data_IF_854390162237
#
_entry.id   IF_854390162237
#
_cell.length_a   1.000
_cell.length_b   1.000
_cell.length_c   1.000
_cell.angle_alpha   90.00
_cell.angle_beta   90.00
_cell.angle_gamma   90.00
#
_symmetry.space_group_name_H-M   'P 1'
#
loop_
_entity.id
_entity.type
_entity.pdbx_description
1 polymer ?
#
# COMPACT_ATOMS: atom_id res chain seq x y z
N UNK A 1 -12.20 -11.25 -3.59
CA UNK A 1 -13.11 -10.26 -2.97
C UNK A 1 -12.48 -8.92 -2.43
N UNK A 2 -12.98 -7.71 -3.17
CA UNK A 2 -12.70 -6.23 -2.99
C UNK A 2 -13.31 -5.74 -1.65
N UNK A 3 -12.32 -4.64 -1.04
CA UNK A 3 -13.16 -3.55 0.08
C UNK A 3 -12.62 -2.56 -0.17
N UNK A 4 -13.62 -1.23 0.30
CA UNK A 4 -12.85 -0.20 0.74
C UNK A 4 -12.55 0.41 1.88
N UNK A 5 -11.81 1.18 1.84
CA UNK A 5 -11.43 2.07 3.05
C UNK A 5 -12.52 2.01 3.86
N UNK A 6 -13.75 1.82 3.95
CA UNK A 6 -14.47 1.98 4.97
C UNK A 6 -14.76 0.95 5.82
N UNK A 7 -14.88 -0.54 4.97
CA UNK A 7 -14.87 -1.52 5.81
C UNK A 7 -13.76 -2.40 6.04
N UNK A 8 -12.43 -2.01 5.16
CA UNK A 8 -11.06 -2.41 6.04
C UNK A 8 -11.25 -2.08 7.17
N UNK A 9 -11.84 -1.23 7.94
CA UNK A 9 -11.65 -0.87 9.72
C UNK A 9 -12.83 -1.97 10.04
N UNK A 10 -13.70 -2.74 9.58
CA UNK A 10 -14.74 -3.79 10.12
C UNK A 10 -14.30 -4.86 10.10
N UNK A 11 -13.31 -5.25 9.25
CA UNK A 11 -12.72 -6.57 9.25
C UNK A 11 -12.64 -7.43 10.80
N UNK A 12 -13.52 -8.65 10.58
CA UNK A 12 -13.44 -9.41 11.68
C UNK A 12 -12.24 -10.01 12.07
N UNK A 13 -11.25 -10.14 10.96
CA UNK A 13 -10.03 -11.12 11.69
C UNK A 13 -9.00 -10.46 10.61
N UNK A 14 -7.79 -10.22 10.78
CA UNK A 14 -6.54 -9.43 9.45
C UNK A 14 -6.34 -10.72 8.66
N UNK A 15 -6.52 -10.69 7.44
CA UNK A 15 -6.25 -11.56 6.55
C UNK A 15 -4.82 -12.06 6.66
N UNK A 16 -4.37 -13.26 6.11
CA UNK A 16 -2.84 -13.57 5.81
C UNK A 16 -2.05 -12.77 4.87
N UNK A 17 -2.95 -12.15 3.89
CA UNK A 17 -2.08 -11.48 2.35
C UNK A 17 -3.52 -10.39 2.38
N UNK A 18 -2.86 -9.21 1.91
CA UNK A 18 -3.78 -8.44 1.26
C UNK A 18 -2.71 -7.34 0.26
N UNK A 19 -3.49 -7.36 -1.00
CA UNK A 19 -3.32 -6.84 -1.92
C UNK A 19 -4.27 -5.42 -1.95
N UNK A 20 -3.16 -4.04 -2.19
CA UNK A 20 -3.51 -2.80 -1.66
C UNK A 20 -3.71 -2.23 -3.32
N UNK A 21 -4.85 -1.54 -4.02
CA UNK A 21 -5.00 -0.73 -5.42
C UNK A 21 -4.86 0.47 -5.27
N UNK A 22 -3.91 0.62 -5.92
CA UNK A 22 -3.26 2.39 -5.79
C UNK A 22 -2.35 3.18 -5.08
N UNK A 23 -2.16 4.41 -5.61
CA UNK A 23 -0.65 5.50 -5.21
C UNK A 23 -0.90 6.33 -4.14
N UNK A 24 -2.54 6.33 -3.89
CA UNK A 24 -2.67 7.70 -3.21
C UNK A 24 -2.32 7.86 -1.49
N UNK A 25 -2.36 8.69 -0.77
CA UNK A 25 -2.07 8.45 0.18
C UNK A 25 -2.92 7.22 1.27
N UNK A 26 -4.06 6.92 1.22
CA UNK A 26 -5.06 6.34 1.76
C UNK A 26 -4.14 4.78 1.36
N UNK A 27 -3.92 4.81 -0.15
CA UNK A 27 -3.00 3.71 0.21
C UNK A 27 -2.45 3.23 0.57
N UNK A 28 -1.45 4.24 0.66
CA UNK A 28 -0.13 3.78 1.17
C UNK A 28 -0.14 3.74 3.31
N UNK A 29 -1.16 4.55 3.46
CA UNK A 29 -1.51 4.61 4.86
C UNK A 29 -2.18 3.17 4.91
N UNK A 30 -3.11 2.63 4.88
CA UNK A 30 -3.42 1.29 5.08
C UNK A 30 -2.38 -0.33 4.49
N UNK A 31 -1.78 0.33 3.60
CA UNK A 31 -0.51 -1.04 3.18
C UNK A 31 0.31 -0.70 4.87
N UNK A 32 0.82 0.57 5.37
CA UNK A 32 1.54 0.82 6.48
C UNK A 32 0.66 -0.41 7.55
N UNK A 33 -0.58 -0.08 7.73
CA UNK A 33 -1.42 -0.37 8.62
C UNK A 33 -1.24 -1.83 8.37
N UNK A 34 -1.71 -2.56 7.70
CA UNK A 34 -1.61 -3.74 7.21
C UNK A 34 -0.39 -4.64 7.77
N UNK A 35 0.34 -3.90 7.18
CA UNK A 35 1.94 -4.40 7.12
C UNK A 35 2.59 -4.54 8.88
N UNK A 36 1.97 -3.15 9.52
CA UNK A 36 2.25 -2.87 10.99
C UNK A 36 1.56 -4.31 11.76
N UNK A 37 0.21 -4.58 11.49
CA UNK A 37 -0.34 -5.53 12.14
C UNK A 37 0.14 -7.23 11.51
N UNK A 38 1.17 -7.24 11.08
CA UNK A 38 1.80 -8.59 11.02
C UNK A 38 0.91 -9.22 9.45
N UNK A 39 0.00 -8.61 8.24
CA UNK A 39 -0.56 -8.73 7.19
C UNK A 39 0.70 -9.31 5.96
N UNK A 40 1.17 -9.93 5.32
CA UNK A 40 1.81 -9.95 4.17
C UNK A 40 1.45 -8.91 3.19
N UNK A 41 1.91 -7.77 2.41
CA UNK A 41 1.30 -6.22 2.28
C UNK A 41 2.06 -6.31 1.06
N UNK A 42 0.97 -6.30 -0.25
CA UNK A 42 1.51 -5.59 -1.42
C UNK A 42 0.97 -4.20 -1.79
N UNK A 43 1.45 -3.84 -2.55
CA UNK A 43 1.15 -2.48 -3.09
C UNK A 43 0.98 -2.41 -4.73
N UNK A 44 -0.05 -1.85 -5.35
CA UNK A 44 0.11 -2.08 -6.74
C UNK A 44 -0.78 -0.91 -7.07
N UNK A 45 0.27 -0.03 -8.07
CA UNK A 45 0.03 0.97 -8.85
C UNK A 45 0.48 0.78 -10.09
N UNK A 46 -0.25 1.66 -10.59
CA UNK A 46 -0.71 1.67 -12.38
C UNK A 46 0.77 2.78 -12.77
N UNK A 47 0.62 4.28 -11.89
CA UNK A 47 1.69 5.09 -12.13
C UNK A 47 3.54 4.83 -11.51
N UNK A 48 4.56 5.60 -12.11
CA UNK A 48 5.86 5.85 -12.38
C UNK A 48 6.08 5.20 -11.02
N UNK A 49 5.42 5.54 -9.93
CA UNK A 49 5.80 6.33 -8.18
C UNK A 49 4.72 6.49 -7.21
N UNK A 50 4.14 5.89 -6.01
CA UNK A 50 3.90 6.56 -5.35
C UNK A 50 3.35 7.94 -5.20
N UNK A 51 2.26 8.33 -4.39
CA UNK A 51 2.06 10.14 -3.82
C UNK A 51 2.35 10.60 -5.06
N UNK A 52 1.56 10.50 -6.54
CA UNK A 52 2.15 10.91 -7.51
C UNK A 52 1.84 12.76 -7.26
N UNK A 53 1.17 13.37 -6.55
CA UNK A 53 0.81 14.60 -6.26
C UNK A 53 2.17 15.21 -5.10
N UNK A 54 2.96 14.44 -4.75
CA UNK A 54 4.08 15.29 -3.90
C UNK A 54 5.27 15.41 -4.25
N UNK A 55 5.84 15.87 -3.71
CA UNK A 55 7.74 15.83 -4.70
C UNK A 55 8.25 14.67 -4.38
N UNK A 56 9.22 14.91 -5.60
CA UNK A 56 9.73 13.33 -5.88
C UNK A 56 10.70 12.93 -4.57
N UNK A 57 11.26 13.70 -3.98
CA UNK A 57 12.49 13.00 -2.95
C UNK A 57 11.92 12.30 -1.85
N UNK A 58 10.61 13.09 -1.00
CA UNK A 58 9.29 12.24 -0.57
C UNK A 58 9.24 11.16 -1.36
N UNK A 59 8.68 10.74 -1.97
CA UNK A 59 8.09 9.94 -2.75
C UNK A 59 8.88 8.55 -2.91
N UNK A 60 10.09 9.12 -3.02
CA UNK A 60 11.69 7.80 -3.31
C UNK A 60 11.62 7.34 -2.46
N UNK A 61 12.46 8.31 -1.18
CA UNK A 61 12.09 7.99 0.26
C UNK A 61 11.07 7.16 1.22
N UNK A 62 10.02 7.63 0.89
CA UNK A 62 8.59 6.52 1.49
C UNK A 62 9.04 5.42 0.55
N UNK A 63 8.74 5.02 -0.69
CA UNK A 63 9.18 3.79 -0.91
C UNK A 63 10.05 3.09 -0.44
N UNK A 64 11.24 3.27 -0.72
CA UNK A 64 12.33 2.51 0.08
C UNK A 64 12.14 2.34 1.07
N UNK A 65 12.00 3.15 2.13
CA UNK A 65 11.66 2.93 3.58
C UNK A 65 10.33 1.88 3.54
N UNK A 66 9.45 1.67 3.02
CA UNK A 66 8.03 1.09 3.12
C UNK A 66 8.85 -0.50 2.39
N UNK A 67 9.54 -0.57 1.53
CA UNK A 67 10.06 -1.88 0.89
C UNK A 67 11.12 -2.45 2.04
N UNK A 68 11.96 -1.28 2.17
CA UNK A 68 13.10 -1.95 3.76
C UNK A 68 12.02 -2.47 4.94
N UNK A 69 11.07 -2.15 4.89
CA UNK A 69 10.06 -2.45 6.23
C UNK A 69 9.40 -3.88 5.44
N UNK A 70 9.59 -4.29 4.38
CA UNK A 70 9.04 -5.82 4.00
C UNK A 70 7.49 -5.25 3.11
N UNK A 71 6.92 -4.11 2.92
CA UNK A 71 5.65 -4.01 2.18
C UNK A 71 6.50 -4.26 0.71
N UNK A 72 5.98 -5.29 -0.37
CA UNK A 72 5.94 -4.98 -1.39
C UNK A 72 5.42 -4.00 -2.59
N UNK A 73 5.75 -3.38 -3.50
CA UNK A 73 5.47 -1.95 -3.66
C UNK A 73 5.78 -2.88 -5.50
N UNK A 74 4.56 -2.37 -6.35
CA UNK A 74 4.65 -3.04 -8.04
C UNK A 74 4.01 -1.45 -8.54
N UNK A 75 5.25 -0.78 -9.12
CA UNK A 75 4.82 0.31 -9.54
C UNK A 75 4.41 -0.21 -11.11
N UNK A 76 4.09 0.77 -11.94
CA UNK A 76 3.62 0.15 -13.34
C UNK A 76 2.61 -1.10 -13.96
N UNK A 77 2.20 -1.62 -12.50
CA UNK A 77 1.70 -2.65 -12.76
C UNK A 77 0.16 -2.52 -12.54
N UNK A 78 -0.80 -3.18 -14.29
CA UNK A 78 -2.44 -3.26 -13.88
C UNK A 78 -2.27 -4.56 -13.32
N UNK A 79 -3.42 -4.43 -12.45
CA UNK A 79 -4.04 -5.67 -11.57
C UNK A 79 -5.32 -6.22 -12.38
#
# INVERSE_FOLDING_TARGET
>A
HCIFSNEAFDLKELPKKIMIEGGGYIAVEFANIFHGLGVDTTLVYRGKEILSRFDMDLRRMLHETMEKKGIKILCHAVS
#
